data_IF_022128992090
#
_entry.id   IF_022128992090
#
_cell.length_a   1.000
_cell.length_b   1.000
_cell.length_c   1.000
_cell.angle_alpha   90.00
_cell.angle_beta   90.00
_cell.angle_gamma   90.00
#
_symmetry.space_group_name_H-M   'P 1'
#
loop_
_entity.id
_entity.type
_entity.pdbx_description
1 polymer ?
#
# COMPACT_ATOMS: atom_id res chain seq x y z
N UNK A 1 50.61 -4.12 -35.16
CA UNK A 1 49.47 -4.05 -35.88
C UNK A 1 47.94 -4.52 -35.66
N UNK A 2 48.07 -4.96 -33.91
CA UNK A 2 46.63 -5.20 -33.08
C UNK A 2 46.25 -3.87 -32.74
N UNK A 3 46.66 -3.48 -32.16
CA UNK A 3 46.35 -1.88 -31.63
C UNK A 3 45.25 -1.13 -32.36
N UNK A 4 45.40 -1.32 -33.82
CA UNK A 4 44.71 -0.22 -34.41
C UNK A 4 43.18 -1.14 -35.05
N UNK A 5 43.11 -2.48 -34.86
CA UNK A 5 41.97 -3.42 -35.09
C UNK A 5 41.47 -3.24 -33.55
N UNK A 6 41.77 -3.38 -32.41
CA UNK A 6 41.41 -2.73 -31.37
C UNK A 6 40.50 -1.21 -31.43
N UNK A 7 41.02 -0.42 -31.59
CA UNK A 7 40.80 0.99 -31.63
C UNK A 7 39.17 1.08 -32.47
N UNK A 8 39.45 0.59 -34.01
CA UNK A 8 38.28 0.11 -34.40
C UNK A 8 37.18 -0.67 -34.29
N UNK A 9 36.98 -1.64 -33.76
CA UNK A 9 35.94 -2.22 -32.80
C UNK A 9 35.65 -1.45 -31.42
N UNK A 10 36.62 -0.41 -30.91
CA UNK A 10 36.13 0.06 -30.11
C UNK A 10 35.54 0.98 -29.86
N UNK A 11 36.04 1.84 -31.42
CA UNK A 11 34.83 2.97 -31.57
C UNK A 11 33.16 2.65 -32.43
N UNK A 12 33.92 1.15 -33.07
CA UNK A 12 31.84 0.63 -33.68
C UNK A 12 31.51 0.26 -32.68
N UNK A 13 31.86 -0.38 -31.35
CA UNK A 13 31.11 -1.15 -30.61
C UNK A 13 30.45 0.33 -29.67
N UNK A 14 31.45 1.51 -29.65
CA UNK A 14 30.42 2.85 -28.75
C UNK A 14 29.52 3.64 -29.69
N UNK A 15 30.10 3.46 -31.03
CA UNK A 15 28.89 4.16 -32.19
C UNK A 15 27.49 3.25 -31.90
N UNK A 16 27.44 1.86 -32.42
CA UNK A 16 26.35 0.70 -31.97
C UNK A 16 25.48 1.13 -30.36
N UNK A 17 26.32 1.55 -29.40
CA UNK A 17 25.97 1.61 -28.04
C UNK A 17 25.01 3.40 -28.03
N UNK A 18 25.72 4.30 -28.99
CA UNK A 18 25.04 5.11 -29.04
C UNK A 18 23.75 5.41 -30.06
N UNK A 19 23.98 4.97 -31.16
CA UNK A 19 22.75 4.72 -31.99
C UNK A 19 21.55 3.72 -31.42
N UNK A 20 21.98 2.86 -30.00
CA UNK A 20 21.13 2.44 -29.45
C UNK A 20 20.41 2.92 -28.17
N UNK A 21 21.22 4.30 -28.19
CA UNK A 21 20.42 4.96 -27.21
C UNK A 21 20.15 6.36 -28.27
N UNK A 22 19.86 6.45 -29.36
CA UNK A 22 19.29 7.14 -30.51
C UNK A 22 18.12 7.07 -31.33
N UNK A 23 18.03 5.15 -31.09
CA UNK A 23 17.06 4.51 -31.51
C UNK A 23 16.32 4.19 -30.65
N UNK A 24 15.77 5.09 -29.36
CA UNK A 24 14.69 5.23 -28.40
C UNK A 24 13.86 6.45 -28.80
N UNK A 25 12.60 5.98 -29.18
CA UNK A 25 11.47 7.10 -29.85
C UNK A 25 11.31 8.46 -28.55
N UNK A 26 11.39 9.36 -29.38
CA UNK A 26 11.70 10.37 -28.43
C UNK A 26 10.17 10.21 -27.45
N UNK A 27 10.67 10.43 -25.93
CA UNK A 27 10.25 10.48 -25.07
C UNK A 27 8.60 10.96 -25.47
N UNK A 28 7.58 10.56 -25.20
CA UNK A 28 6.17 10.64 -26.18
C UNK A 28 5.50 12.07 -25.15
N UNK A 29 5.21 13.27 -25.17
CA UNK A 29 5.14 14.37 -24.24
C UNK A 29 3.41 13.94 -23.52
N UNK A 30 4.02 13.56 -22.12
CA UNK A 30 3.15 13.66 -20.92
C UNK A 30 3.97 12.52 -19.64
N UNK A 31 3.82 12.75 -18.54
CA UNK A 31 3.80 12.08 -17.55
C UNK A 31 3.62 10.61 -17.34
N UNK A 32 4.76 9.33 -16.75
CA UNK A 32 4.63 8.35 -17.20
C UNK A 32 4.12 7.75 -15.48
N UNK A 33 2.66 6.98 -15.62
CA UNK A 33 2.96 6.10 -14.44
C UNK A 33 2.96 4.86 -14.62
N UNK A 34 3.36 3.88 -13.71
CA UNK A 34 4.24 2.85 -13.87
C UNK A 34 2.42 1.86 -13.13
N UNK A 35 2.27 0.85 -13.67
CA UNK A 35 0.90 0.30 -12.64
C UNK A 35 1.41 -1.38 -12.72
N UNK A 36 1.22 -1.39 -11.90
CA UNK A 36 1.89 -3.00 -11.08
C UNK A 36 0.94 -3.63 -10.14
N UNK A 37 0.20 -4.49 -11.50
CA UNK A 37 -0.39 -5.40 -11.21
C UNK A 37 0.03 -6.99 -10.25
N UNK A 38 -1.01 -6.95 -9.31
CA UNK A 38 -0.65 -8.27 -8.27
C UNK A 38 -2.00 -9.18 -8.57
N UNK A 39 -2.24 -10.08 -7.96
CA UNK A 39 -3.09 -11.53 -8.48
C UNK A 39 -4.70 -11.04 -7.89
N UNK A 40 -5.04 -9.52 -7.74
CA UNK A 40 -6.40 -9.41 -7.15
C UNK A 40 -7.33 -9.27 -8.03
N UNK A 41 -8.43 -9.79 -7.63
CA UNK A 41 -9.72 -9.79 -8.28
C UNK A 41 -10.64 -8.49 -7.66
N UNK A 42 -11.21 -8.30 -6.80
CA UNK A 42 -11.99 -7.32 -6.43
C UNK A 42 -11.97 -6.22 -6.23
N UNK A 43 -12.84 -5.46 -6.85
CA UNK A 43 -12.53 -4.24 -7.47
C UNK A 43 -11.88 -4.07 -9.07
N UNK A 44 -11.47 -4.99 -10.00
CA UNK A 44 -10.71 -4.66 -11.37
C UNK A 44 -11.41 -4.36 -12.13
N UNK A 45 -12.75 -4.44 -12.13
CA UNK A 45 -14.01 -3.78 -13.07
C UNK A 45 -13.71 -1.73 -12.58
N UNK A 46 -13.96 -1.66 -11.68
CA UNK A 46 -13.59 -0.36 -11.54
C UNK A 46 -12.28 0.29 -11.67
N UNK A 47 -11.28 -0.41 -11.47
CA UNK A 47 -9.93 -0.30 -11.12
C UNK A 47 -9.79 0.20 -12.93
N UNK A 48 -9.94 -1.14 -13.53
CA UNK A 48 -9.94 -0.45 -15.03
C UNK A 48 -10.70 1.05 -15.72
N UNK A 49 -11.80 1.22 -15.02
CA UNK A 49 -12.30 2.62 -15.45
C UNK A 49 -11.49 3.35 -14.84
N UNK A 50 -11.38 3.19 -13.57
CA UNK A 50 -9.88 4.73 -13.40
C UNK A 50 -8.97 4.39 -13.95
N UNK A 51 -8.49 3.60 -14.39
CA UNK A 51 -6.81 3.49 -15.17
C UNK A 51 -7.01 4.00 -16.61
N UNK A 52 -8.68 3.68 -17.23
CA UNK A 52 -8.59 4.50 -18.09
C UNK A 52 -8.77 5.98 -18.24
N UNK A 53 -9.47 6.99 -16.91
CA UNK A 53 -9.42 8.02 -16.88
C UNK A 53 -8.21 8.66 -16.42
N UNK A 54 -6.90 7.77 -16.18
CA UNK A 54 -5.99 8.55 -15.77
C UNK A 54 -5.28 8.21 -17.17
N UNK A 55 -5.17 7.00 -17.91
CA UNK A 55 -4.81 7.38 -19.56
C UNK A 55 -5.08 8.54 -20.34
N UNK A 56 -6.68 8.54 -19.96
CA UNK A 56 -7.45 9.78 -21.09
C UNK A 56 -6.94 11.07 -20.64
N UNK A 57 -5.83 11.67 -19.53
CA UNK A 57 -5.21 12.92 -18.95
C UNK A 57 -4.26 12.76 -19.34
N UNK A 58 -2.73 13.25 -18.98
CA UNK A 58 -1.55 13.43 -18.91
C UNK A 58 -0.69 12.43 -18.66
N UNK A 59 -1.15 11.02 -18.74
CA UNK A 59 -0.66 9.93 -17.85
C UNK A 59 -0.27 8.76 -18.97
N UNK A 60 0.89 8.58 -19.41
CA UNK A 60 0.84 7.26 -19.81
C UNK A 60 1.01 6.09 -19.49
N UNK A 61 0.19 4.94 -19.40
CA UNK A 61 0.92 3.73 -18.18
C UNK A 61 1.47 2.80 -18.78
N UNK A 62 2.07 2.44 -18.11
CA UNK A 62 3.26 1.49 -18.23
C UNK A 62 3.01 0.47 -17.53
N UNK A 63 2.51 -0.95 -17.66
CA UNK A 63 2.39 -1.84 -16.59
C UNK A 63 3.05 -2.65 -16.69
N UNK A 64 3.09 -3.59 -16.12
CA UNK A 64 4.03 -4.62 -14.60
C UNK A 64 3.08 -5.85 -14.12
N UNK A 65 3.10 -6.68 -14.74
CA UNK A 65 2.25 -8.00 -13.80
C UNK A 65 3.82 -8.74 -13.20
N UNK A 66 2.99 -9.37 -11.99
CA UNK A 66 3.58 -10.13 -11.22
C UNK A 66 2.52 -11.67 -12.10
N UNK A 67 3.71 -12.88 -12.08
CA UNK A 67 3.47 -13.84 -12.44
C UNK A 67 1.77 -14.49 -12.05
N UNK A 68 1.46 -14.07 -10.89
CA UNK A 68 -0.24 -14.55 -10.81
C UNK A 68 -1.19 -13.62 -11.37
N UNK A 69 -0.66 -12.09 -11.35
CA UNK A 69 -1.57 -10.87 -12.04
C UNK A 69 -1.67 -11.83 -13.56
N UNK A 70 -0.56 -11.98 -14.13
CA UNK A 70 -0.18 -12.36 -15.74
C UNK A 70 -1.53 -13.35 -15.97
N UNK A 71 -1.25 -14.66 -14.89
CA UNK A 71 -2.28 -15.90 -15.27
C UNK A 71 -3.88 -15.54 -15.04
N UNK A 72 -4.07 -14.79 -14.30
CA UNK A 72 -5.65 -14.27 -13.82
C UNK A 72 -6.26 -13.06 -14.64
N UNK A 73 -5.16 -12.00 -14.84
CA UNK A 73 -5.93 -10.91 -15.67
C UNK A 73 -5.45 -11.28 -17.11
N UNK A 74 -4.07 -11.53 -17.58
CA UNK A 74 -3.40 -11.62 -18.45
C UNK A 74 -3.22 -10.26 -19.52
N UNK A 75 -2.62 -10.29 -20.51
CA UNK A 75 -2.04 -9.13 -20.98
C UNK A 75 -3.27 -8.80 -22.13
N UNK A 76 -4.17 -9.74 -22.39
CA UNK A 76 -5.20 -9.28 -23.66
C UNK A 76 -6.33 -8.93 -22.96
N UNK A 77 -6.78 -8.90 -22.22
CA UNK A 77 -8.08 -8.04 -21.00
C UNK A 77 -7.18 -6.45 -21.02
N UNK A 78 -6.20 -6.69 -20.51
CA UNK A 78 -5.36 -5.27 -20.07
C UNK A 78 -5.66 -4.44 -21.51
N UNK A 79 -4.97 -5.04 -22.30
CA UNK A 79 -5.08 -4.36 -23.69
C UNK A 79 -6.36 -3.51 -24.69
N UNK A 80 -7.52 -4.73 -24.13
CA UNK A 80 -8.61 -4.32 -24.72
C UNK A 80 -9.22 -3.68 -24.12
N UNK A 81 -9.06 -3.02 -22.87
CA UNK A 81 -9.76 -2.20 -21.73
C UNK A 81 -8.92 -0.84 -21.95
N UNK A 82 -7.28 -0.57 -21.70
CA UNK A 82 -6.41 0.32 -21.56
C UNK A 82 -6.19 1.00 -22.71
N UNK A 83 -6.23 0.01 -24.39
CA UNK A 83 -5.56 0.21 -25.40
C UNK A 83 -4.25 -0.33 -25.89
N UNK A 84 -3.68 0.33 -26.52
CA UNK A 84 -2.21 -0.14 -27.05
C UNK A 84 -1.18 0.88 -25.75
N UNK A 85 -1.09 -0.47 -24.64
CA UNK A 85 -0.09 -0.51 -23.53
C UNK A 85 1.34 -0.77 -23.75
N UNK A 86 2.25 -0.51 -23.33
CA UNK A 86 3.28 -1.58 -22.94
C UNK A 86 3.40 -2.29 -21.67
N UNK A 87 3.16 -4.10 -21.77
CA UNK A 87 2.77 -4.86 -20.56
C UNK A 87 4.93 -5.34 -20.29
N UNK A 88 5.24 -5.25 -19.47
CA UNK A 88 6.11 -6.08 -18.72
C UNK A 88 5.52 -7.16 -17.97
N UNK A 89 6.30 -8.46 -17.94
CA UNK A 89 6.16 -9.30 -17.21
C UNK A 89 7.58 -9.84 -16.82
N UNK A 90 7.95 -11.34 -15.98
CA UNK A 90 8.83 -11.76 -15.61
C UNK A 90 9.57 -12.37 -17.14
N UNK A 91 9.04 -12.89 -17.99
CA UNK A 91 9.41 -13.10 -19.16
C UNK A 91 10.06 -12.60 -19.98
N UNK A 92 9.85 -10.69 -20.19
CA UNK A 92 10.10 -10.07 -20.79
C UNK A 92 10.75 -8.80 -20.12
N UNK A 93 11.26 -9.19 -18.81
CA UNK A 93 11.50 -8.12 -17.13
C UNK A 93 12.86 -7.32 -17.91
N UNK A 94 12.42 -6.07 -17.81
CA UNK A 94 13.68 -5.00 -17.80
C UNK A 94 14.35 -4.27 -16.67
N UNK A 95 14.92 -3.76 -16.91
CA UNK A 95 15.96 -3.26 -15.61
C UNK A 95 15.01 -2.05 -14.60
N UNK A 96 14.65 -2.27 -13.31
CA UNK A 96 13.86 -1.93 -12.04
C UNK A 96 14.33 -0.67 -12.11
N UNK A 97 15.61 -0.23 -12.73
CA UNK A 97 16.37 0.83 -12.30
C UNK A 97 16.05 1.85 -13.21
N UNK A 98 16.02 1.96 -14.55
CA UNK A 98 15.21 2.50 -15.65
C UNK A 98 13.88 2.80 -15.71
N UNK A 99 12.94 1.75 -15.15
CA UNK A 99 11.65 1.38 -14.82
C UNK A 99 10.96 2.80 -13.94
N UNK A 100 11.89 2.36 -12.75
CA UNK A 100 11.59 3.06 -11.60
C UNK A 100 12.28 4.87 -12.06
N UNK A 101 13.22 5.03 -12.70
CA UNK A 101 13.74 6.47 -12.77
C UNK A 101 12.77 7.47 -13.37
N UNK A 102 12.08 6.53 -14.84
CA UNK A 102 11.55 7.23 -16.03
C UNK A 102 10.02 7.65 -15.15
N UNK A 103 9.50 6.94 -13.93
CA UNK A 103 8.43 6.98 -13.64
C UNK A 103 7.78 8.32 -12.79
N UNK A 104 6.50 9.18 -13.09
CA UNK A 104 6.01 9.74 -11.91
C UNK A 104 5.68 9.75 -10.76
N UNK A 105 4.76 8.51 -10.96
CA UNK A 105 4.03 7.83 -10.34
C UNK A 105 3.97 6.45 -10.46
N UNK A 106 3.64 5.92 -8.83
CA UNK A 106 3.03 4.29 -8.92
C UNK A 106 1.95 4.20 -8.57
N UNK A 107 1.38 2.99 -9.55
CA UNK A 107 -0.09 2.60 -8.88
C UNK A 107 -0.06 1.09 -8.45
N UNK A 108 -0.79 0.97 -7.88
CA UNK A 108 -1.16 -1.00 -7.42
C UNK A 108 -2.10 -0.69 -7.48
N UNK A 109 -2.88 -1.23 -8.45
CA UNK A 109 -4.13 -1.10 -8.90
C UNK A 109 -5.09 -2.05 -8.44
N UNK A 110 -4.56 -2.94 -7.97
CA UNK A 110 -5.12 -4.73 -7.03
C UNK A 110 -4.07 -5.05 -6.21
N UNK A 111 -3.99 -4.56 -5.50
CA UNK A 111 -3.09 -4.81 -3.73
C UNK A 111 -3.49 -6.08 -3.35
N UNK A 112 -3.20 -7.56 -3.96
CA UNK A 112 -3.13 -8.78 -2.93
C UNK A 112 -2.63 -8.25 -1.07
N UNK A 113 -3.62 -9.23 -0.48
CA UNK A 113 -2.73 -9.44 0.88
C UNK A 113 -1.12 -10.00 0.78
N UNK A 114 -1.05 -10.73 -0.08
CA UNK A 114 0.45 -11.31 -0.04
C UNK A 114 1.24 -10.05 -0.40
N UNK A 115 1.31 -9.52 -1.57
CA UNK A 115 1.88 -8.27 -2.35
C UNK A 115 1.86 -6.62 -0.72
N UNK A 116 1.24 -7.10 -0.15
CA UNK A 116 0.86 -6.43 0.95
C UNK A 116 1.97 -6.63 1.86
N UNK A 117 1.47 -8.01 2.75
CA UNK A 117 2.74 -8.55 3.23
C UNK A 117 3.93 -8.46 2.83
N UNK A 118 4.72 -8.46 1.78
CA UNK A 118 5.94 -8.32 1.19
C UNK A 118 6.27 -7.24 1.23
N UNK A 119 5.49 -6.34 1.41
CA UNK A 119 5.79 -4.33 0.53
C UNK A 119 6.16 -3.97 2.45
N UNK A 120 4.87 -4.65 3.38
CA UNK A 120 5.50 -4.24 4.92
C UNK A 120 6.74 -4.69 5.41
N UNK A 121 7.22 -5.71 5.12
CA UNK A 121 8.27 -6.38 5.54
C UNK A 121 9.88 -5.89 4.63
N UNK A 122 9.61 -5.86 3.36
CA UNK A 122 10.87 -5.34 2.68
C UNK A 122 10.88 -6.16 1.69
N UNK A 123 10.28 -7.40 1.38
CA UNK A 123 10.56 -8.15 0.71
C UNK A 123 10.34 -7.91 -1.01
N UNK A 124 11.85 -8.02 -1.91
CA UNK A 124 11.66 -7.81 -2.89
C UNK A 124 11.76 -8.73 -3.72
N UNK A 125 11.30 -9.70 -4.01
CA UNK A 125 11.18 -11.23 -4.74
C UNK A 125 10.57 -11.45 -6.17
N UNK A 126 10.25 -10.04 -6.57
CA UNK A 126 9.51 -10.04 -7.45
C UNK A 126 9.66 -8.59 -8.03
N UNK A 127 9.21 -8.25 -9.83
CA UNK A 127 9.69 -7.21 -10.41
C UNK A 127 8.48 -5.91 -9.92
N UNK A 128 7.07 -6.24 -9.38
CA UNK A 128 6.71 -5.85 -8.79
C UNK A 128 6.95 -5.27 -7.57
N UNK A 129 7.41 -6.20 -6.34
CA UNK A 129 7.83 -5.71 -5.61
C UNK A 129 9.09 -4.79 -5.16
N UNK A 130 9.98 -4.96 -6.36
CA UNK A 130 11.11 -4.49 -6.21
C UNK A 130 10.85 -2.87 -6.89
N UNK A 131 10.01 -2.72 -7.54
CA UNK A 131 9.47 -1.41 -8.36
C UNK A 131 8.88 -0.43 -7.38
N UNK A 132 8.20 -1.09 -6.46
CA UNK A 132 7.49 -0.63 -5.07
C UNK A 132 8.43 -0.18 -3.81
N UNK A 133 9.69 -0.84 -3.69
CA UNK A 133 10.45 -0.52 -3.11
C UNK A 133 11.64 0.44 -3.61
N UNK A 134 11.89 0.55 -4.72
CA UNK A 134 12.20 1.83 -5.28
C UNK A 134 11.85 3.32 -6.16
N UNK A 135 10.12 3.26 -5.59
CA UNK A 135 9.33 4.28 -5.34
C UNK A 135 9.42 4.66 -4.31
N UNK A 136 9.85 3.73 -3.16
CA UNK A 136 9.74 4.08 -1.69
C UNK A 136 10.99 5.16 -1.76
N UNK A 137 12.38 4.19 -1.89
CA UNK A 137 13.64 4.77 -1.66
C UNK A 137 13.58 6.15 -2.62
N UNK A 138 13.14 6.83 -3.54
CA UNK A 138 12.89 7.40 -4.44
C UNK A 138 11.82 8.39 -3.83
N UNK A 139 11.82 8.45 -3.24
CA UNK A 139 10.58 9.45 -2.51
C UNK A 139 9.18 9.59 -4.01
N UNK A 140 9.15 8.44 -4.66
CA UNK A 140 7.79 8.89 -5.38
C UNK A 140 6.54 8.38 -5.49
N UNK A 141 5.59 8.85 -5.63
CA UNK A 141 4.72 8.98 -4.50
C UNK A 141 3.75 7.48 -4.95
N UNK A 142 3.02 6.58 -4.18
CA UNK A 142 2.92 5.49 -4.50
C UNK A 142 1.10 5.62 -4.07
N UNK A 143 0.28 5.32 -4.90
CA UNK A 143 -0.77 4.82 -5.05
C UNK A 143 -0.95 3.20 -4.95
N UNK A 144 -2.39 2.80 -3.52
CA UNK A 144 -2.66 0.98 -3.98
C UNK A 144 -4.12 1.19 -3.98
N UNK A 145 -4.62 0.49 -4.25
CA UNK A 145 -6.02 0.21 -4.21
C UNK A 145 -6.32 -1.01 -3.64
N UNK A 146 -6.72 -0.59 -1.92
CA UNK A 146 -6.93 -1.73 -0.70
C UNK A 146 -8.35 -2.92 -0.76
N UNK A 147 -9.05 -2.36 -1.97
CA UNK A 147 -10.30 -3.46 -1.97
C UNK A 147 -9.75 -5.33 -1.74
N UNK A 148 -8.62 -5.17 -2.37
CA UNK A 148 -8.07 -6.93 -2.40
C UNK A 148 -7.49 -7.29 -1.40
N UNK A 149 -7.09 -6.48 -0.29
CA UNK A 149 -6.45 -6.95 0.76
C UNK A 149 -6.89 -6.63 2.01
N UNK A 150 -7.76 -5.74 1.86
CA UNK A 150 -8.65 -5.55 2.90
C UNK A 150 -9.57 -6.45 4.02
N UNK A 151 -9.35 -6.93 4.83
CA UNK A 151 -9.46 -8.44 5.41
C UNK A 151 -10.85 -8.03 5.68
N UNK A 152 -11.35 -7.02 5.80
CA UNK A 152 -12.60 -6.28 6.03
C UNK A 152 -13.38 -5.99 4.73
N UNK A 153 -13.03 -6.31 3.84
CA UNK A 153 -13.98 -5.66 2.77
C UNK A 153 -15.29 -6.28 2.50
N UNK A 154 -16.30 -5.74 2.05
CA UNK A 154 -17.79 -6.33 2.56
C UNK A 154 -17.72 -7.25 1.15
N UNK A 155 -16.88 -7.37 0.30
CA UNK A 155 -16.83 -7.84 -0.95
C UNK A 155 -16.81 -9.22 -0.43
N UNK A 156 -16.17 -9.66 0.78
CA UNK A 156 -14.89 -11.09 1.54
C UNK A 156 -16.32 -11.85 2.17
N UNK A 157 -17.34 -11.01 2.99
CA UNK A 157 -19.11 -11.49 3.52
C UNK A 157 -19.66 -11.98 2.76
N UNK A 158 -19.29 -11.88 1.57
CA UNK A 158 -20.40 -12.67 0.34
C UNK A 158 -19.68 -13.72 -0.33
N UNK A 159 -19.09 -14.58 -0.05
CA UNK A 159 -18.21 -15.50 0.32
C UNK A 159 -17.70 -15.88 1.36
N UNK A 160 -18.16 -15.67 2.32
CA UNK A 160 -17.96 -16.33 3.82
C UNK A 160 -16.21 -16.17 4.08
N UNK A 161 -15.52 -15.21 3.74
CA UNK A 161 -14.34 -15.44 4.14
C UNK A 161 -13.91 -13.80 5.08
N UNK A 162 -15.11 -13.39 5.35
CA UNK A 162 -14.73 -12.78 6.67
C UNK A 162 -14.80 -13.14 8.22
N UNK A 163 -15.03 -14.72 8.35
CA UNK A 163 -15.24 -15.13 9.22
C UNK A 163 -14.11 -15.88 10.09
N UNK A 164 -12.85 -15.68 9.45
CA UNK A 164 -11.30 -16.20 9.57
C UNK A 164 -11.32 -15.69 11.16
N UNK A 165 -9.96 -16.05 11.41
CA UNK A 165 -9.09 -16.12 12.93
C UNK A 165 -8.96 -13.95 12.84
N UNK A 166 -9.67 -13.78 14.18
CA UNK A 166 -9.65 -12.09 14.53
C UNK A 166 -8.20 -11.42 14.26
N UNK A 167 -7.12 -12.72 15.36
CA UNK A 167 -5.78 -12.19 15.28
C UNK A 167 -4.34 -12.39 13.67
N UNK A 168 -4.97 -13.08 12.90
CA UNK A 168 -4.37 -12.95 11.45
C UNK A 168 -5.28 -12.20 10.75
N UNK A 169 -6.94 -11.87 11.05
CA UNK A 169 -7.30 -10.48 10.36
C UNK A 169 -6.50 -9.22 11.09
N UNK A 170 -6.31 -9.05 11.82
CA UNK A 170 -5.52 -7.93 12.71
C UNK A 170 -3.93 -7.95 12.18
N UNK A 171 -3.50 -9.11 12.11
CA UNK A 171 -1.82 -9.18 11.27
C UNK A 171 -2.18 -8.38 9.84
N UNK A 172 -3.18 -8.98 8.94
CA UNK A 172 -3.16 -8.78 7.49
C UNK A 172 -3.44 -6.97 7.83
N UNK A 173 -4.18 -6.72 8.43
CA UNK A 173 -4.64 -4.65 8.54
C UNK A 173 -3.42 -4.18 8.83
N UNK A 174 -2.32 -4.68 10.41
CA UNK A 174 -1.39 -4.01 10.56
C UNK A 174 -0.52 -3.64 9.19
N UNK A 175 -0.03 -4.82 8.31
CA UNK A 175 0.24 -4.54 7.28
C UNK A 175 -0.31 -3.61 6.30
N UNK A 176 -1.42 -2.79 6.11
CA UNK A 176 -1.84 -2.41 5.66
C UNK A 176 -1.30 -0.73 6.44
N UNK A 177 -1.30 -0.80 7.91
CA UNK A 177 -1.13 0.16 8.38
C UNK A 177 0.24 0.93 8.19
N UNK A 178 1.67 -0.65 7.69
CA UNK A 178 2.78 -0.17 7.67
C UNK A 178 2.68 0.71 6.20
N UNK A 179 2.25 0.07 5.31
CA UNK A 179 1.78 0.33 3.85
C UNK A 179 1.77 2.05 4.04
N UNK A 180 1.10 2.47 4.52
CA UNK A 180 0.30 3.83 4.84
C UNK A 180 1.65 4.55 5.99
N UNK A 181 2.38 4.10 6.62
CA UNK A 181 3.38 4.60 7.42
C UNK A 181 4.28 5.02 6.66
N UNK A 182 4.74 3.75 5.83
CA UNK A 182 5.83 4.11 4.48
C UNK A 182 5.30 5.48 3.15
N UNK A 183 4.40 5.84 3.49
CA UNK A 183 4.28 7.10 2.87
C UNK A 183 3.21 6.12 1.60
N UNK A 184 2.67 5.16 1.17
CA UNK A 184 1.70 4.56 0.61
C UNK A 184 0.21 5.13 0.66
N UNK A 185 -0.44 5.97 -0.48
CA UNK A 185 -1.38 6.35 0.25
C UNK A 185 -2.56 5.14 -0.58
N UNK A 186 -3.55 4.31 0.35
CA UNK A 186 -4.41 3.44 0.35
C UNK A 186 -5.60 4.12 -0.23
N UNK A 187 -6.46 3.72 -1.39
CA UNK A 187 -7.68 3.89 -1.50
C UNK A 187 -8.43 2.76 -1.79
N UNK A 188 -10.17 3.61 -1.90
CA UNK A 188 -10.88 2.28 -2.91
C UNK A 188 -10.84 2.53 -3.66
N UNK A 189 -11.04 1.66 -4.68
CA UNK A 189 -10.88 0.78 -6.28
C UNK A 189 -11.97 2.19 -6.87
N UNK A 190 -12.64 3.37 -6.43
CA UNK A 190 -13.60 4.23 -6.99
C UNK A 190 -12.88 5.35 -7.24
N UNK A 191 -11.96 5.69 -6.09
CA UNK A 191 -11.31 7.07 -6.01
C UNK A 191 -9.45 7.13 -6.83
N UNK A 192 -9.52 6.02 -7.53
CA UNK A 192 -8.07 5.82 -7.59
C UNK A 192 -7.72 6.88 -8.53
N UNK A 193 -8.22 7.64 -9.59
CA UNK A 193 -8.12 8.39 -10.28
C UNK A 193 -7.57 9.87 -9.94
N UNK A 194 -9.18 10.00 -8.86
CA UNK A 194 -9.23 11.73 -8.18
C UNK A 194 -7.81 11.40 -7.24
N UNK A 195 -7.79 10.80 -6.35
CA UNK A 195 -5.87 9.88 -5.85
C UNK A 195 -4.87 10.47 -6.28
N UNK A 196 -5.34 9.89 -7.48
CA UNK A 196 -3.62 10.23 -8.79
C UNK A 196 -3.61 11.38 -9.13
N UNK A 197 -4.46 11.96 -9.61
CA UNK A 197 -4.80 13.80 -10.17
C UNK A 197 -4.71 14.39 -9.09
N UNK A 198 -4.84 13.96 -7.47
CA UNK A 198 -4.77 15.10 -6.45
C UNK A 198 -6.30 15.56 -6.17
N UNK A 199 -7.28 15.49 -6.52
CA UNK A 199 -8.44 15.96 -6.68
C UNK A 199 -9.03 14.87 -5.37
N UNK A 200 -9.90 15.62 -4.46
CA UNK A 200 -11.15 15.17 -3.72
C UNK A 200 -11.52 13.46 -3.77
N UNK A 201 -10.40 12.97 -2.49
CA UNK A 201 -10.38 11.51 -2.58
C UNK A 201 -10.60 10.86 -1.36
N UNK A 202 -11.29 9.65 -0.61
CA UNK A 202 -11.16 9.17 0.69
C UNK A 202 -10.20 8.22 0.18
N UNK A 203 -9.57 8.26 1.63
CA UNK A 203 -8.29 6.94 2.13
C UNK A 203 -8.97 5.85 2.75
N UNK A 204 -8.45 4.96 1.98
CA UNK A 204 -8.78 3.82 2.57
C UNK A 204 -8.85 3.45 4.45
N UNK A 205 -7.70 4.23 4.80
CA UNK A 205 -7.31 4.50 6.04
C UNK A 205 -7.10 5.90 6.33
N UNK A 206 -8.06 7.02 6.75
CA UNK A 206 -7.62 7.96 7.54
C UNK A 206 -7.62 7.68 9.18
N UNK A 207 -6.62 7.67 10.03
CA UNK A 207 -7.36 7.60 11.08
C UNK A 207 -7.83 8.84 10.90
N UNK A 208 -9.32 8.63 11.57
CA UNK A 208 -10.15 9.80 12.51
C UNK A 208 -9.36 10.34 12.53
N UNK A 209 -8.74 11.48 12.60
CA UNK A 209 -9.41 12.13 13.96
C UNK A 209 -10.97 12.54 14.19
N UNK A 210 -11.08 11.44 15.12
CA UNK A 210 -12.35 11.48 15.48
C UNK A 210 -11.90 12.78 16.50
N UNK A 211 -12.47 14.13 16.31
CA UNK A 211 -12.68 14.67 17.26
C UNK A 211 -12.94 14.23 18.37
N UNK A 212 -12.22 13.52 19.26
CA UNK A 212 -12.38 13.25 20.06
C UNK A 212 -14.16 13.87 20.92
N UNK A 213 -14.52 13.04 21.63
CA UNK A 213 -14.77 13.45 22.89
C UNK A 213 -13.72 13.90 24.01
N UNK A 214 -13.56 14.88 24.28
CA UNK A 214 -12.50 15.18 25.29
C UNK A 214 -12.98 14.31 26.33
N UNK A 215 -12.65 13.04 26.40
CA UNK A 215 -12.55 11.82 27.69
C UNK A 215 -11.35 12.70 28.29
N UNK A 216 -11.53 12.98 29.67
CA UNK A 216 -10.26 12.89 30.30
C UNK A 216 -9.05 11.74 30.40
N UNK A 217 -8.08 12.09 30.59
CA UNK A 217 -6.82 11.20 30.38
C UNK A 217 -6.84 10.05 31.41
N UNK A 218 -7.69 9.07 31.27
CA UNK A 218 -7.97 7.69 32.37
C UNK A 218 -7.66 6.56 31.35
N UNK A 219 -6.77 5.70 31.88
CA UNK A 219 -6.68 4.27 32.01
C UNK A 219 -7.99 3.40 31.83
N UNK A 220 -8.44 2.76 31.11
CA UNK A 220 -9.51 2.29 31.11
C UNK A 220 -9.06 0.63 31.38
N UNK A 221 -9.83 0.58 32.50
CA UNK A 221 -10.08 -1.20 33.26
C UNK A 221 -10.98 -1.88 32.91
N UNK A 222 -10.83 -2.99 32.75
CA UNK A 222 -12.33 -3.79 31.95
C UNK A 222 -12.63 -5.17 32.57
N UNK A 223 -11.53 -5.34 34.00
CA UNK A 223 -11.56 -6.13 34.58
C UNK A 223 -12.72 -6.76 35.82
N UNK A 224 -13.24 -7.60 36.38
CA UNK A 224 -14.76 -7.93 37.22
C UNK A 224 -14.25 -7.15 38.58
N UNK A 225 -12.83 -7.32 39.18
CA UNK A 225 -12.67 -6.63 40.12
C UNK A 225 -11.23 -5.86 39.88
N UNK A 226 -11.35 -4.69 40.52
CA UNK A 226 -10.45 -3.67 40.92
C UNK A 226 -9.06 -3.67 42.05
N UNK A 227 -8.08 -4.38 41.92
CA UNK A 227 -7.41 -4.74 43.05
C UNK A 227 -6.08 -3.20 43.34
N UNK A 228 -5.64 -3.00 45.02
CA UNK A 228 -4.82 -2.34 45.13
C UNK A 228 -3.55 -2.23 44.20
N UNK A 229 -2.92 -3.82 43.42
CA UNK A 229 -2.23 -3.90 42.55
C UNK A 229 -2.41 -3.28 41.08
N UNK A 230 -3.34 -3.22 40.39
CA UNK A 230 -3.91 -3.14 39.32
C UNK A 230 -3.87 -1.45 39.74
N UNK A 231 -4.07 -0.90 40.67
CA UNK A 231 -3.60 1.01 41.17
C UNK A 231 -2.76 1.65 40.69
N UNK A 232 -2.39 -0.10 41.58
CA UNK A 232 -0.52 0.40 41.78
C UNK A 232 0.55 0.76 40.01
N UNK A 233 0.14 0.05 39.29
CA UNK A 233 0.68 0.02 37.53
C UNK A 233 0.10 1.07 37.09
N UNK A 234 -1.39 1.58 37.24
CA UNK A 234 -1.78 2.94 36.73
C UNK A 234 -1.01 4.06 36.37
N UNK A 235 -0.46 4.57 35.24
CA UNK A 235 0.31 5.29 35.26
C UNK A 235 -0.42 7.09 35.50
N UNK A 236 -1.52 7.41 35.06
CA UNK A 236 -2.54 7.98 34.96
C UNK A 236 -3.29 8.90 35.81
N UNK A 237 -4.06 9.80 36.28
CA UNK A 237 -4.58 10.13 37.37
C UNK A 237 -5.76 10.10 37.43
N UNK A 238 -6.37 9.09 36.40
CA UNK A 238 -8.20 8.51 36.84
C UNK A 238 -7.86 7.05 36.10
N UNK A 239 -9.33 6.81 36.36
CA UNK A 239 -9.03 5.14 36.07
C UNK A 239 -10.47 4.51 35.81
N UNK A 240 -10.89 4.68 34.51
CA UNK A 240 -12.21 4.19 33.97
C UNK A 240 -12.43 2.83 33.92
N UNK A 241 -13.65 2.34 35.06
CA UNK A 241 -13.99 1.04 35.32
C UNK A 241 -15.20 0.50 34.59
N UNK A 242 -15.58 -0.26 34.28
CA UNK A 242 -17.09 -0.63 33.61
C UNK A 242 -17.99 -0.74 35.02
N UNK A 243 -18.94 -0.54 34.21
CA UNK A 243 -20.57 -0.70 35.04
C UNK A 243 -20.35 -1.85 36.27
N UNK A 244 -19.98 -2.98 36.14
CA UNK A 244 -19.68 -4.12 36.68
C UNK A 244 -18.49 -4.46 37.58
N UNK A 245 -17.51 -3.45 37.69
CA UNK A 245 -16.57 -3.50 38.16
C UNK A 245 -16.43 -3.28 39.79
N UNK A 246 -16.02 -4.22 40.84
CA UNK A 246 -15.57 -4.41 42.25
C UNK A 246 -14.30 -3.72 42.12
N UNK A 247 -15.08 -2.79 42.77
CA UNK A 247 -14.16 -2.08 43.53
C UNK A 247 -13.53 -2.35 44.89
N UNK A 248 -12.26 -2.98 45.36
CA UNK A 248 -11.85 -3.52 46.50
C UNK A 248 -11.52 -2.25 48.05
N UNK A 249 -11.73 -2.55 48.56
CA UNK A 249 -11.45 -1.25 49.64
C UNK A 249 -9.74 -0.35 49.86
N UNK A 250 -9.15 -1.72 49.63
CA UNK A 250 -7.13 -0.92 49.28
C UNK A 250 -7.43 -0.53 48.06
N UNK A 251 -8.10 -0.76 46.98
CA UNK A 251 -8.63 0.03 45.90
C UNK A 251 -8.35 1.45 45.49
N UNK A 252 -9.17 1.07 46.78
CA UNK A 252 -10.31 2.68 47.04
C UNK A 252 -8.81 3.42 47.77
N UNK A 253 -8.69 2.89 48.80
CA UNK A 253 -7.50 3.69 49.45
C UNK A 253 -6.42 3.92 48.99
N UNK A 254 -5.58 3.35 48.08
CA UNK A 254 -4.81 3.55 47.16
C UNK A 254 -4.88 4.32 45.76
N UNK A 255 -5.84 4.37 45.60
CA UNK A 255 -6.28 5.41 44.45
C UNK A 255 -6.55 6.58 45.52
N UNK A 256 -7.06 7.10 46.42
CA UNK A 256 -6.84 8.18 47.23
C UNK A 256 -5.67 8.45 47.33
N UNK A 257 -4.79 8.03 47.91
CA UNK A 257 -3.37 8.23 48.55
C UNK A 257 -2.40 8.66 47.18
N UNK A 258 -2.41 8.20 45.92
CA UNK A 258 -1.96 8.63 44.67
C UNK A 258 -2.71 9.60 43.57
N UNK A 259 -3.86 9.94 44.56
CA UNK A 259 -4.45 11.09 43.92
C UNK A 259 -5.21 10.75 42.56
N UNK A 260 -5.87 9.19 42.11
CA UNK A 260 -6.00 8.58 40.74
C UNK A 260 -7.65 8.62 41.25
N UNK A 261 -8.41 9.23 40.58
CA UNK A 261 -9.69 9.50 40.04
C UNK A 261 -10.69 8.45 39.87
N UNK A 262 -11.09 7.34 40.28
CA UNK A 262 -12.09 6.16 39.87
C UNK A 262 -13.22 6.61 39.15
N UNK A 263 -13.42 7.27 37.86
CA UNK A 263 -14.54 7.33 37.19
C UNK A 263 -15.32 5.67 36.72
N UNK A 264 -17.09 5.82 36.65
CA UNK A 264 -17.75 4.61 36.26
C UNK A 264 -18.27 5.32 34.87
#
# INVERSE_FOLDING_TARGET
MDNDLVETIVSEVLKKLADREESQPPVPQGKRALVLFSGGTIGLKEVLEQLRAIAASSYRLQVVLTPAAEAIIGPELLKSKLGDIEIITEANRKSPGELSKNADKVIIPLLTMNTAAKIAHGIADNLVNTLVMYALMRGKPVFAVCDACDPYDSARDKINMNLGNTAFKQMLKSNLDKLVEFGITLVKSGDLSAAVMGVGFEQCDKPTEDTAPSVPDADVFTLRVLSAGDVSVCKRKAIKIAPNTVVTAMAKDMARERGIEIIR
#
